data_IF_376320257339
#
_entry.id   IF_376320257339
#
_cell.length_a   1.000
_cell.length_b   1.000
_cell.length_c   1.000
_cell.angle_alpha   90.00
_cell.angle_beta   90.00
_cell.angle_gamma   90.00
#
_symmetry.space_group_name_H-M   'P 1'
#
loop_
_entity.id
_entity.type
_entity.pdbx_description
1 polymer ?
#
# COMPACT_ATOMS: atom_id res chain seq x y z
N UNK A 1 -19.81 1.49 24.56
CA UNK A 1 -19.08 2.51 23.62
C UNK A 1 -20.04 2.66 22.30
N UNK A 2 -20.84 3.61 21.95
CA UNK A 2 -21.97 3.92 20.89
C UNK A 2 -20.87 3.64 19.70
N UNK A 3 -21.14 2.63 18.75
CA UNK A 3 -20.48 2.66 16.99
C UNK A 3 -20.96 3.86 16.62
N UNK A 4 -20.08 3.91 15.75
CA UNK A 4 -20.45 5.48 14.88
C UNK A 4 -19.59 5.20 13.58
N UNK A 5 -20.45 5.22 12.31
CA UNK A 5 -19.23 5.50 10.85
C UNK A 5 -19.02 6.71 10.56
N UNK A 6 -18.13 6.75 9.83
CA UNK A 6 -17.59 8.31 9.53
C UNK A 6 -17.44 7.80 8.07
N UNK A 7 -18.10 8.81 7.15
CA UNK A 7 -17.85 8.51 5.52
C UNK A 7 -17.90 10.04 5.39
N UNK A 8 -16.86 10.12 3.87
CA UNK A 8 -16.63 11.64 3.59
C UNK A 8 -16.95 11.49 2.11
N UNK A 9 -17.35 12.53 1.01
CA UNK A 9 -17.36 12.03 -0.49
C UNK A 9 -16.50 13.23 -0.55
N UNK A 10 -15.50 13.45 -1.78
CA UNK A 10 -14.45 14.06 -2.21
C UNK A 10 -15.22 14.53 -3.28
N UNK A 11 -15.03 15.65 -4.63
CA UNK A 11 -15.56 16.08 -5.68
C UNK A 11 -14.70 17.10 -5.82
N UNK A 12 -13.86 17.06 -7.24
CA UNK A 12 -12.88 17.29 -7.85
C UNK A 12 -13.28 17.49 -9.93
N UNK A 13 -12.27 18.20 -10.35
CA UNK A 13 -12.27 18.52 -11.80
C UNK A 13 -11.00 18.28 -12.39
N UNK A 14 -11.22 17.64 -13.29
CA UNK A 14 -10.00 17.39 -13.86
C UNK A 14 -10.10 17.25 -15.79
N UNK A 15 -9.24 17.58 -16.30
CA UNK A 15 -9.10 17.42 -17.56
C UNK A 15 -9.08 16.10 -18.34
N UNK A 16 -10.45 15.86 -19.58
CA UNK A 16 -10.56 14.18 -19.55
C UNK A 16 -9.23 13.62 -20.26
N UNK A 17 -8.25 14.47 -21.08
CA UNK A 17 -7.07 14.04 -21.84
C UNK A 17 -5.83 13.39 -20.74
N UNK A 18 -6.03 14.10 -19.02
CA UNK A 18 -5.48 14.30 -17.95
C UNK A 18 -5.76 13.15 -16.77
N UNK A 19 -6.77 11.95 -17.17
CA UNK A 19 -7.46 11.42 -16.50
C UNK A 19 -6.69 10.02 -16.21
N UNK A 20 -5.99 10.07 -15.30
CA UNK A 20 -5.78 8.35 -15.13
C UNK A 20 -5.59 7.47 -14.67
N UNK A 21 -5.61 6.12 -15.34
CA UNK A 21 -6.44 5.18 -15.24
C UNK A 21 -5.84 3.70 -15.53
N UNK A 22 -6.43 3.16 -15.73
CA UNK A 22 -5.82 1.28 -16.57
C UNK A 22 -5.63 1.54 -17.64
N UNK A 23 -6.41 2.13 -18.81
CA UNK A 23 -5.82 2.87 -19.77
C UNK A 23 -4.87 3.20 -20.29
N UNK A 24 -3.86 3.79 -19.58
CA UNK A 24 -2.50 4.44 -19.85
C UNK A 24 -1.72 3.24 -19.68
N UNK A 25 -1.77 2.04 -18.56
CA UNK A 25 -1.28 1.08 -18.33
C UNK A 25 -0.16 0.53 -19.92
N UNK A 26 0.58 0.34 -19.49
CA UNK A 26 1.33 -0.61 -20.04
C UNK A 26 2.24 -1.64 -19.86
N UNK A 27 2.60 -2.57 -21.34
CA UNK A 27 3.40 -3.72 -20.73
C UNK A 27 5.18 -3.02 -20.49
N UNK A 28 5.87 -3.32 -19.56
CA UNK A 28 7.14 -2.42 -19.51
C UNK A 28 6.92 -1.31 -18.33
N UNK A 29 5.69 -1.14 -17.90
CA UNK A 29 5.91 -0.15 -16.68
C UNK A 29 6.29 -0.26 -15.41
N UNK A 30 6.78 0.12 -14.97
CA UNK A 30 7.35 0.25 -13.84
C UNK A 30 6.06 0.36 -12.37
N UNK A 31 6.60 -0.39 -11.47
CA UNK A 31 5.57 -0.47 -9.91
C UNK A 31 6.35 -0.14 -9.08
N UNK A 32 6.18 1.73 -8.58
CA UNK A 32 6.96 1.98 -7.74
C UNK A 32 5.78 1.51 -6.23
N UNK A 33 6.37 1.34 -5.59
CA UNK A 33 5.76 1.39 -4.10
C UNK A 33 6.18 2.84 -3.04
N UNK A 34 5.31 3.30 -2.57
CA UNK A 34 5.65 4.35 -1.26
C UNK A 34 5.21 3.69 -0.12
N UNK A 35 6.12 3.77 0.41
CA UNK A 35 5.90 3.19 2.32
C UNK A 35 4.51 3.71 2.97
N UNK A 36 4.08 3.14 3.45
CA UNK A 36 3.36 3.12 5.35
C UNK A 36 3.80 3.78 6.32
N UNK A 37 3.20 4.36 6.88
CA UNK A 37 3.48 5.04 8.27
C UNK A 37 2.94 3.41 9.11
N UNK A 38 2.22 2.22 9.20
CA UNK A 38 1.98 1.12 9.58
C UNK A 38 0.48 1.02 9.32
N UNK A 39 -0.45 0.16 9.89
CA UNK A 39 -1.16 -0.07 9.57
C UNK A 39 -2.57 0.48 8.53
N UNK A 40 -2.36 1.77 8.70
CA UNK A 40 -3.23 2.65 8.30
C UNK A 40 -4.97 2.19 8.90
N UNK A 41 -5.67 2.75 8.09
CA UNK A 41 -7.04 2.00 8.39
C UNK A 41 -7.76 0.89 8.81
N UNK A 42 -6.52 -0.35 8.00
CA UNK A 42 -7.25 -1.31 7.37
C UNK A 42 -6.78 -2.36 8.25
N UNK A 43 -7.92 -3.89 8.67
CA UNK A 43 -7.46 -4.71 9.48
C UNK A 43 -7.09 -4.88 10.89
N UNK A 44 -8.06 -3.74 11.05
CA UNK A 44 -8.03 -3.27 13.00
C UNK A 44 -8.63 -4.42 13.65
N UNK A 45 -9.90 -4.78 13.63
CA UNK A 45 -10.74 -6.03 13.51
C UNK A 45 -9.71 -7.20 13.81
N UNK A 46 -8.96 -7.69 13.19
CA UNK A 46 -8.17 -8.70 13.34
C UNK A 46 -6.90 -8.45 14.12
N UNK A 47 -6.07 -7.32 14.11
CA UNK A 47 -5.45 -6.43 14.63
C UNK A 47 -5.93 -6.46 16.43
N UNK A 48 -6.40 -6.30 16.73
CA UNK A 48 -7.60 -5.99 18.14
C UNK A 48 -7.75 -7.70 18.49
N UNK A 49 -8.25 -8.02 17.48
CA UNK A 49 -8.70 -9.61 18.17
C UNK A 49 -7.04 -10.09 18.49
N UNK A 50 -6.39 -10.03 17.63
CA UNK A 50 -4.75 -10.96 18.02
C UNK A 50 -4.34 -10.02 19.63
N UNK A 51 -3.90 -8.59 19.00
CA UNK A 51 -2.86 -8.46 20.38
C UNK A 51 -4.08 -8.10 21.62
N UNK A 52 -5.15 -7.78 21.70
CA UNK A 52 -5.82 -7.34 22.61
C UNK A 52 -6.55 -8.21 23.48
N UNK A 53 -7.15 -9.17 22.85
CA UNK A 53 -8.02 -10.37 23.10
C UNK A 53 -7.36 -11.51 23.32
N UNK A 54 -6.48 -11.81 22.02
CA UNK A 54 -6.05 -13.52 22.09
C UNK A 54 -4.85 -13.28 23.57
N UNK A 55 -3.87 -12.31 22.95
CA UNK A 55 -2.41 -11.96 23.73
C UNK A 55 -2.45 -11.43 24.87
N UNK A 56 -3.80 -10.54 25.12
CA UNK A 56 -3.92 -9.40 25.93
C UNK A 56 -3.25 -8.46 26.33
N UNK A 57 -2.34 -7.98 25.40
CA UNK A 57 -1.39 -6.76 25.54
C UNK A 57 -1.94 -5.88 25.77
N UNK A 58 -1.10 -5.15 27.03
CA UNK A 58 -1.60 -3.74 27.11
C UNK A 58 -1.44 -2.55 26.19
N UNK A 59 -2.21 -1.67 25.85
CA UNK A 59 -2.24 -0.36 24.97
C UNK A 59 -0.85 0.42 25.54
N UNK A 60 -0.80 0.54 26.57
CA UNK A 60 -0.28 1.34 27.54
C UNK A 60 1.57 0.57 27.56
N UNK A 61 1.53 -0.34 27.19
CA UNK A 61 2.73 -1.31 27.41
C UNK A 61 3.64 -0.98 26.37
N UNK A 62 4.99 -0.82 26.89
CA UNK A 62 6.14 -0.64 25.51
C UNK A 62 6.40 -1.85 24.65
N UNK A 63 6.53 -1.92 23.88
CA UNK A 63 6.82 -3.12 22.74
C UNK A 63 8.45 -2.50 22.20
N UNK A 64 9.35 -3.33 22.45
CA UNK A 64 10.61 -2.73 21.79
C UNK A 64 11.45 -3.39 20.25
N UNK A 65 10.20 -3.53 19.83
CA UNK A 65 10.51 -4.00 18.27
C UNK A 65 10.18 -2.39 17.65
N UNK A 66 8.85 -1.96 18.30
CA UNK A 66 8.26 -0.70 17.94
C UNK A 66 8.92 0.56 18.71
N UNK A 67 9.89 0.32 19.51
CA UNK A 67 10.73 1.42 19.88
C UNK A 67 9.59 2.37 21.00
N UNK A 68 8.21 1.95 20.67
CA UNK A 68 6.95 2.89 21.61
C UNK A 68 5.96 1.76 21.87
N UNK A 69 4.86 2.57 22.79
CA UNK A 69 3.61 2.15 23.22
C UNK A 69 2.89 0.92 21.95
N UNK A 70 2.36 -0.02 22.42
CA UNK A 70 1.62 -0.84 21.57
C UNK A 70 0.70 0.51 21.09
N UNK A 71 -0.30 1.18 22.02
CA UNK A 71 -1.43 1.95 21.47
C UNK A 71 -1.15 3.50 20.55
N UNK A 72 0.69 3.77 20.54
CA UNK A 72 1.00 4.66 19.82
C UNK A 72 1.19 3.78 18.43
N UNK A 73 1.59 2.86 18.44
CA UNK A 73 1.93 1.95 17.29
C UNK A 73 0.68 1.99 16.38
N UNK A 74 -0.61 1.46 17.01
CA UNK A 74 -1.52 1.02 16.75
C UNK A 74 -2.70 2.50 16.14
N UNK A 75 -2.28 3.93 16.96
CA UNK A 75 -3.09 5.12 16.28
C UNK A 75 -1.90 5.85 15.70
N UNK A 76 -0.52 5.36 14.83
CA UNK A 76 -0.23 6.10 13.84
C UNK A 76 -1.15 6.19 12.59
N UNK A 77 -1.02 7.80 12.42
CA UNK A 77 -2.34 8.40 11.58
C UNK A 77 -1.53 7.74 10.16
N UNK A 78 -2.37 7.34 9.18
CA UNK A 78 -2.82 7.22 7.80
C UNK A 78 -1.91 8.13 6.98
N UNK A 79 -1.00 7.72 6.40
CA UNK A 79 -0.10 8.51 5.26
C UNK A 79 -0.79 9.12 4.76
N UNK A 80 -0.31 10.76 4.23
CA UNK A 80 -1.47 11.55 3.10
C UNK A 80 -0.53 11.73 1.91
N UNK A 81 -0.63 10.79 1.04
CA UNK A 81 0.43 10.86 -0.16
C UNK A 81 -0.18 12.11 -1.25
N UNK A 82 -1.14 12.67 -1.19
CA UNK A 82 -1.73 13.77 -1.96
C UNK A 82 -1.00 14.57 -2.65
N UNK A 83 -0.03 15.06 -1.83
CA UNK A 83 0.96 15.93 -3.00
C UNK A 83 2.22 15.37 -3.48
N UNK A 84 2.47 13.91 -2.76
CA UNK A 84 3.71 12.79 -3.62
C UNK A 84 2.82 12.56 -4.39
N UNK A 85 1.90 12.29 -5.04
CA UNK A 85 0.92 11.48 -6.06
C UNK A 85 0.78 12.97 -6.90
N UNK A 86 0.81 14.07 -6.72
CA UNK A 86 0.92 15.47 -7.77
C UNK A 86 1.98 16.09 -8.21
N UNK A 87 3.13 16.08 -7.08
CA UNK A 87 4.35 15.75 -7.89
C UNK A 87 4.92 14.79 -8.77
N UNK A 88 4.73 13.98 -8.56
CA UNK A 88 5.00 12.70 -9.56
C UNK A 88 4.01 13.07 -10.86
N UNK A 89 2.81 13.73 -10.87
CA UNK A 89 2.08 13.78 -11.91
C UNK A 89 2.44 14.65 -12.84
N UNK A 90 3.02 15.65 -12.17
CA UNK A 90 3.80 17.03 -12.39
C UNK A 90 4.79 16.76 -13.54
N UNK A 91 5.72 15.96 -13.11
CA UNK A 91 7.02 15.65 -13.38
C UNK A 91 6.94 14.44 -14.21
N UNK A 92 6.41 13.58 -14.17
CA UNK A 92 6.62 12.44 -14.84
C UNK A 92 5.88 11.52 -15.45
N UNK A 93 5.41 10.55 -16.28
CA UNK A 93 4.77 9.75 -16.87
C UNK A 93 3.71 8.82 -16.23
N UNK A 94 2.94 9.02 -15.13
CA UNK A 94 2.27 8.38 -14.15
C UNK A 94 0.95 8.12 -14.99
N UNK A 95 0.96 6.38 -15.16
CA UNK A 95 -0.46 5.66 -15.77
C UNK A 95 -1.29 5.73 -14.46
N UNK A 96 -0.72 5.46 -13.64
CA UNK A 96 -2.37 5.35 -12.44
C UNK A 96 -1.63 5.05 -10.69
N UNK A 97 -2.61 5.23 -9.86
CA UNK A 97 -2.20 5.22 -8.51
C UNK A 97 -3.39 4.17 -8.15
N UNK A 98 -2.64 3.59 -7.31
CA UNK A 98 -3.19 2.57 -6.20
C UNK A 98 -3.14 2.81 -4.50
N UNK A 99 -4.20 3.36 -4.04
CA UNK A 99 -3.74 2.74 -2.62
C UNK A 99 -4.73 1.63 -2.19
N UNK A 100 -3.53 1.36 -1.27
CA UNK A 100 -3.56 -0.21 -0.65
C UNK A 100 -4.41 0.07 0.54
N UNK A 101 -5.67 -0.37 0.98
CA UNK A 101 -6.58 -0.54 1.68
C UNK A 101 -6.81 -1.96 1.97
N UNK A 102 -8.13 -2.42 2.60
CA UNK A 102 -8.93 -3.53 2.72
C UNK A 102 -7.94 -4.62 1.36
N UNK A 103 -8.49 -5.67 1.05
CA UNK A 103 -8.24 -7.23 -0.34
C UNK A 103 -6.53 -6.85 -0.51
N UNK A 104 -5.39 -5.96 0.46
CA UNK A 104 -3.94 -6.17 0.15
C UNK A 104 -3.68 -5.38 -1.24
N UNK A 105 -1.90 -5.47 -1.22
CA UNK A 105 -1.51 -4.72 -1.93
C UNK A 105 -2.17 -5.39 -3.84
N UNK A 106 -2.06 -6.79 -3.89
CA UNK A 106 -2.66 -7.93 -5.07
C UNK A 106 -4.15 -6.86 -5.36
N UNK A 107 -4.65 -7.42 -4.64
CA UNK A 107 -6.49 -7.09 -4.62
C UNK A 107 -6.88 -5.93 -5.01
N UNK A 108 -5.72 -4.74 -4.41
CA UNK A 108 -5.96 -3.45 -5.00
C UNK A 108 -5.51 -2.88 -6.34
N UNK A 109 -4.50 -3.51 -6.78
CA UNK A 109 -3.68 -3.20 -7.98
C UNK A 109 -4.29 -3.51 -9.09
N UNK A 110 -5.14 -4.98 -9.20
CA UNK A 110 -5.44 -5.34 -9.92
C UNK A 110 -7.02 -4.98 -10.20
N UNK A 111 -7.58 -3.73 -9.63
CA UNK A 111 -8.21 -2.61 -9.80
C UNK A 111 -7.90 -1.95 -11.14
N UNK A 112 -6.75 -1.49 -11.11
CA UNK A 112 -6.02 -0.51 -11.72
C UNK A 112 -5.16 -0.95 -12.87
N UNK A 113 -4.82 -2.35 -13.02
CA UNK A 113 -4.01 -2.82 -14.51
C UNK A 113 -5.38 -3.20 -14.75
N UNK A 114 -5.20 -3.36 -16.12
CA UNK A 114 -6.17 -3.97 -17.50
C UNK A 114 -5.72 -5.43 -17.66
N UNK A 115 -6.98 -5.86 -18.33
CA UNK A 115 -7.06 -6.99 -18.88
C UNK A 115 -5.95 -7.44 -19.90
N UNK A 116 -5.17 -8.50 -20.07
CA UNK A 116 -4.31 -9.03 -20.58
C UNK A 116 -2.98 -8.69 -20.24
N UNK A 117 -2.92 -7.78 -19.37
CA UNK A 117 -1.53 -7.23 -18.48
C UNK A 117 -1.62 -7.99 -16.74
N UNK A 118 -0.35 -7.91 -16.24
CA UNK A 118 -0.70 -8.96 -15.01
C UNK A 118 0.94 -7.44 -14.20
N UNK A 119 0.90 -7.22 -13.31
CA UNK A 119 1.72 -6.62 -12.21
C UNK A 119 2.59 -7.71 -11.52
N UNK A 120 4.12 -7.86 -11.62
CA UNK A 120 4.12 -8.58 -11.00
C UNK A 120 5.55 -8.16 -10.24
N UNK A 121 4.86 -8.78 -8.39
CA UNK A 121 5.71 -7.51 -7.89
C UNK A 121 6.36 -8.78 -7.15
N UNK A 122 7.98 -8.51 -7.05
CA UNK A 122 8.94 -9.07 -5.45
C UNK A 122 8.75 -8.64 -4.48
N UNK A 123 8.14 -9.79 -3.05
CA UNK A 123 8.27 -9.60 -2.32
C UNK A 123 9.68 -9.29 -1.88
N UNK A 124 10.81 -10.31 -2.24
CA UNK A 124 12.08 -9.74 -2.00
C UNK A 124 12.67 -7.68 -1.50
N UNK A 125 11.79 -6.87 -2.05
CA UNK A 125 12.10 -6.16 -2.57
C UNK A 125 12.12 -5.06 -1.18
N UNK A 126 11.25 -5.78 -0.07
CA UNK A 126 11.11 -5.01 1.32
C UNK A 126 10.81 -6.08 2.33
N UNK A 127 10.82 -5.14 3.36
CA UNK A 127 10.42 -6.20 4.55
C UNK A 127 9.47 -5.50 4.91
N UNK A 128 8.03 -6.12 5.75
CA UNK A 128 7.25 -5.22 6.66
C UNK A 128 7.34 -4.75 7.68
N UNK A 129 6.93 -3.73 8.47
CA UNK A 129 7.20 -3.00 9.59
C UNK A 129 7.12 -4.06 10.74
N UNK A 130 7.79 -4.43 11.94
CA UNK A 130 7.42 -5.23 12.85
C UNK A 130 6.18 -5.76 13.57
N UNK A 131 4.96 -4.84 13.69
CA UNK A 131 3.73 -4.79 13.81
C UNK A 131 2.95 -5.57 12.85
N UNK A 132 3.21 -5.70 11.87
CA UNK A 132 2.69 -7.12 10.91
C UNK A 132 3.51 -8.88 11.13
N UNK A 133 4.43 -8.71 11.07
CA UNK A 133 5.42 -10.02 11.83
C UNK A 133 4.58 -10.16 13.17
N UNK A 134 4.36 -9.28 14.13
CA UNK A 134 4.24 -9.53 15.62
C UNK A 134 2.51 -9.98 15.24
N UNK A 135 1.26 -9.12 14.58
CA UNK A 135 0.44 -9.94 14.22
C UNK A 135 0.51 -11.11 13.64
N UNK A 136 1.14 -11.71 12.78
CA UNK A 136 0.90 -13.11 11.88
C UNK A 136 1.60 -13.88 12.86
N UNK A 137 2.63 -13.92 14.27
CA UNK A 137 3.34 -14.53 14.62
C UNK A 137 2.52 -14.72 16.09
N UNK A 138 1.69 -14.15 16.74
CA UNK A 138 0.80 -14.14 17.67
C UNK A 138 -0.49 -14.64 17.18
N UNK A 139 -0.91 -14.27 16.19
CA UNK A 139 -2.28 -14.45 15.67
C UNK A 139 -2.09 -16.16 14.74
N UNK A 140 -1.15 -16.49 14.80
CA UNK A 140 -0.70 -17.73 13.86
C UNK A 140 -1.36 -18.05 12.34
N UNK A 141 -1.25 -16.49 11.93
CA UNK A 141 -1.52 -16.32 10.87
C UNK A 141 -0.83 -16.22 9.73
N UNK A 142 -1.73 -17.30 8.59
CA UNK A 142 -0.75 -17.66 7.52
C UNK A 142 -0.99 -16.14 6.57
N UNK A 143 0.75 -16.06 5.68
CA UNK A 143 0.95 -14.97 5.10
C UNK A 143 0.23 -14.80 4.22
N UNK A 144 0.11 -15.36 3.43
CA UNK A 144 -1.49 -14.84 2.53
C UNK A 144 -2.64 -14.19 2.98
N UNK A 145 -2.92 -14.69 4.13
CA UNK A 145 -4.24 -14.02 4.89
C UNK A 145 -3.28 -12.35 5.38
N UNK A 146 -2.09 -12.54 6.07
CA UNK A 146 -1.84 -11.19 6.34
C UNK A 146 -2.01 -10.55 4.87
N UNK A 147 -1.55 -10.92 3.93
CA UNK A 147 -1.42 -10.30 2.74
C UNK A 147 -3.10 -9.75 2.07
N UNK A 148 -3.50 -10.25 2.25
CA UNK A 148 -4.96 -9.84 2.18
C UNK A 148 -5.41 -8.83 2.85
N UNK A 149 -5.28 -8.86 4.15
CA UNK A 149 -5.76 -7.99 5.29
C UNK A 149 -5.82 -7.10 5.49
N UNK A 150 -3.93 -6.59 5.33
CA UNK A 150 -3.13 -5.77 5.49
C UNK A 150 -2.21 -5.14 4.31
N UNK A 151 -1.64 -3.82 4.52
CA UNK A 151 -1.20 -3.43 3.25
C UNK A 151 0.30 -3.63 3.20
N UNK A 152 0.57 -4.66 4.81
CA UNK A 152 2.30 -4.84 4.81
C UNK A 152 3.15 -3.75 4.37
N UNK A 153 3.08 -2.74 4.65
CA UNK A 153 3.96 -1.60 5.05
C UNK A 153 4.02 -0.53 3.43
N UNK A 154 3.41 -0.91 2.74
CA UNK A 154 3.09 -0.30 1.34
C UNK A 154 1.72 0.36 1.29
N UNK A 155 1.39 1.81 1.33
CA UNK A 155 0.12 2.57 1.40
C UNK A 155 0.06 3.10 0.32
N UNK A 156 0.65 3.29 -1.07
CA UNK A 156 0.12 3.91 -2.09
C UNK A 156 0.75 3.41 -3.26
N UNK A 157 0.99 2.95 -4.35
CA UNK A 157 1.49 2.40 -5.05
C UNK A 157 1.40 3.44 -6.43
N UNK A 158 2.71 3.67 -7.87
CA UNK A 158 2.31 4.43 -8.70
C UNK A 158 3.14 3.40 -9.66
N UNK A 159 2.16 3.61 -11.06
CA UNK A 159 2.79 3.08 -12.20
C UNK A 159 3.08 3.91 -12.98
N UNK A 160 4.42 3.93 -13.26
CA UNK A 160 5.31 4.90 -14.05
C UNK A 160 5.52 4.46 -15.23
N UNK A 161 5.88 5.04 -16.05
CA UNK A 161 7.15 4.46 -17.17
C UNK A 161 8.20 4.37 -16.81
N UNK A 162 8.95 3.36 -17.77
CA UNK A 162 10.01 2.73 -17.39
C UNK A 162 11.28 4.00 -17.31
N UNK A 163 11.14 4.98 -18.38
CA UNK A 163 11.85 6.16 -18.79
C UNK A 163 11.84 7.04 -17.50
N UNK A 164 10.78 7.19 -16.81
CA UNK A 164 10.68 7.76 -15.54
C UNK A 164 11.00 7.28 -14.30
N UNK A 165 11.46 5.96 -14.26
CA UNK A 165 11.86 5.16 -13.08
C UNK A 165 12.39 6.11 -12.23
N UNK A 166 13.63 6.45 -12.43
CA UNK A 166 14.58 6.93 -11.58
C UNK A 166 14.37 8.30 -10.91
N UNK A 167 13.64 9.04 -12.06
CA UNK A 167 13.14 10.87 -11.76
C UNK A 167 12.30 10.12 -10.31
N UNK A 168 11.05 9.63 -10.59
CA UNK A 168 10.26 9.74 -9.84
C UNK A 168 10.90 8.67 -8.06
N UNK A 169 11.65 8.05 -8.34
CA UNK A 169 12.11 7.95 -6.86
C UNK A 169 12.51 9.09 -6.59
N UNK A 170 13.32 9.69 -7.41
CA UNK A 170 14.35 11.17 -7.07
C UNK A 170 13.36 11.77 -6.24
N UNK A 171 11.95 12.21 -6.83
CA UNK A 171 11.16 13.45 -6.32
C UNK A 171 10.61 12.75 -5.19
N UNK A 172 9.96 11.54 -4.87
CA UNK A 172 9.49 10.91 -3.60
C UNK A 172 10.67 10.97 -2.73
N UNK A 173 11.75 10.75 -3.07
CA UNK A 173 13.17 10.61 -2.10
C UNK A 173 13.49 11.69 -1.26
N UNK A 174 13.44 12.98 -2.35
CA UNK A 174 13.51 14.62 -1.89
C UNK A 174 12.25 14.73 -1.04
N UNK A 175 11.15 14.10 -1.17
CA UNK A 175 9.84 14.15 -0.03
C UNK A 175 10.19 13.58 0.96
N UNK A 176 11.12 13.07 1.36
CA UNK A 176 11.57 12.11 2.28
C UNK A 176 10.28 10.95 2.50
N UNK A 177 10.11 10.22 1.52
CA UNK A 177 8.58 9.16 1.34
C UNK A 177 9.70 8.16 1.19
N UNK A 178 9.59 7.11 1.89
CA UNK A 178 10.00 5.77 1.50
C UNK A 178 9.51 5.17 0.28
N UNK A 179 10.62 4.72 -0.62
CA UNK A 179 9.59 4.75 -1.78
C UNK A 179 10.96 3.13 -2.57
N UNK A 180 10.42 2.61 -3.42
CA UNK A 180 11.43 1.39 -4.05
C UNK A 180 10.74 0.92 -5.46
N UNK A 181 10.93 0.46 -6.41
CA UNK A 181 10.70 -0.34 -7.17
C UNK A 181 10.13 -1.81 -6.91
N UNK A 182 9.46 -2.01 -6.73
CA UNK A 182 8.53 -3.02 -6.33
C UNK A 182 8.13 -3.96 -7.64
N UNK A 183 8.32 -3.55 -8.48
CA UNK A 183 8.11 -4.97 -9.83
C UNK A 183 7.56 -3.79 -10.91
N UNK A 184 7.27 -4.94 -11.84
CA UNK A 184 6.66 -4.27 -13.35
C UNK A 184 5.48 -4.85 -14.00
N UNK A 185 4.97 -4.41 -14.60
CA UNK A 185 3.70 -4.14 -15.30
C UNK A 185 4.13 -5.20 -16.74
N UNK A 186 3.77 -6.92 -16.62
CA UNK A 186 4.14 -7.68 -18.11
C UNK A 186 2.86 -7.88 -18.78
N UNK A 187 2.77 -9.03 -19.70
CA UNK A 187 1.57 -8.92 -20.83
C UNK A 187 1.19 -10.51 -20.07
N UNK A 188 -0.19 -10.49 -19.54
CA UNK A 188 -0.85 -11.31 -18.66
C UNK A 188 -1.70 -12.06 -19.95
N UNK A 189 -1.43 -13.56 -19.28
CA UNK A 189 -3.20 -14.17 -19.68
C UNK A 189 -4.37 -14.05 -18.64
N UNK A 190 -5.59 -14.71 -19.21
CA UNK A 190 -6.55 -14.49 -17.99
C UNK A 190 -6.29 -15.36 -16.95
N UNK A 191 -6.53 -14.17 -16.05
CA UNK A 191 -6.00 -14.74 -14.32
C UNK A 191 -6.10 -13.58 -13.70
N UNK A 192 -4.86 -13.76 -12.17
CA UNK A 192 -4.82 -12.70 -11.75
C UNK A 192 -4.21 -11.59 -12.16
N UNK A 193 -4.42 -9.84 -12.23
CA UNK A 193 -3.82 -9.06 -12.94
C UNK A 193 -2.69 -8.44 -12.02
N UNK A 194 -2.69 -8.99 -10.62
CA UNK A 194 -1.05 -8.97 -9.65
C UNK A 194 -0.92 -9.60 -9.04
N UNK A 195 0.23 -10.28 -8.93
CA UNK A 195 0.73 -11.53 -8.50
C UNK A 195 1.45 -11.00 -7.95
N UNK A 196 2.01 -11.37 -6.34
CA UNK A 196 3.04 -11.48 -5.30
C UNK A 196 4.12 -12.64 -5.95
N UNK A 197 5.32 -12.18 -6.58
CA UNK A 197 6.47 -13.38 -6.84
C UNK A 197 7.31 -13.68 -5.66
#
# INVERSE_FOLDING_TARGET
PDHYDVSATGVGVVEADDLLGPDRVRPGDVVIAMGSSGLHSNGYSLARKVLLEIDRMSLAGHVEEFGRTLGEELLEPTRIYAKDCLALTAETQVRTFCHVTGGGLAGNLERVVPHGLVAELDRGTWTPAPVFTMIAQRGRIERAEMEKTFNMGIGMVAVVAPEDTDRALAILTARHLSCWTLGTVAKGKDGPRAKLV
#
